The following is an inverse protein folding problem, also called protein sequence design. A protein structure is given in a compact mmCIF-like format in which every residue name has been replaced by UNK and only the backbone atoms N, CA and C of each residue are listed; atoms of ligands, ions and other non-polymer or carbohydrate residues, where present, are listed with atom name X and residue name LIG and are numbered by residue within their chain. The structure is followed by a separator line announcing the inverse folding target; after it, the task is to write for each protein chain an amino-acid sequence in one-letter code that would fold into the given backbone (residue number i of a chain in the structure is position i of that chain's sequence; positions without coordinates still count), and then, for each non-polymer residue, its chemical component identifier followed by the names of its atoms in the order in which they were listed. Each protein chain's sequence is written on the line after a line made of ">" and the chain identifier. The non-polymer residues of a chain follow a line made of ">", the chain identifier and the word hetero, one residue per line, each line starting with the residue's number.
data_IF_821014704964
#
_entry.id   IF_821014704964
#
_cell.length_a   1.000
_cell.length_b   1.000
_cell.length_c   1.000
_cell.angle_alpha   90.00
_cell.angle_beta   90.00
_cell.angle_gamma   90.00
#
_symmetry.space_group_name_H-M   'P 1'
#
loop_
_entity.id
_entity.type
_entity.pdbx_description
1 polymer ?
#
# COMPACT_ATOMS: atom_id res chain seq x y z
N UNK A 1 -10.89 2.21 -4.48
CA UNK A 1 -10.56 3.47 -4.77
C UNK A 1 -10.80 3.46 -6.83
N UNK A 2 -11.88 4.42 -7.52
CA UNK A 2 -12.12 4.46 -8.73
C UNK A 2 -11.59 4.71 -10.21
N UNK A 3 -10.49 5.54 -9.32
CA UNK A 3 -9.57 6.23 -10.82
C UNK A 3 -8.24 6.74 -10.30
N UNK A 4 -6.90 7.11 -10.57
CA UNK A 4 -5.83 7.06 -10.44
C UNK A 4 -5.92 8.66 -9.47
N UNK A 5 -6.62 9.48 -10.37
CA UNK A 5 -6.47 10.89 -9.53
C UNK A 5 -6.86 10.56 -7.73
N UNK A 6 -7.94 9.98 -7.51
CA UNK A 6 -8.30 9.00 -6.12
C UNK A 6 -7.02 9.14 -5.42
N UNK A 7 -6.55 7.85 -6.35
CA UNK A 7 -5.45 7.34 -5.17
C UNK A 7 -4.36 8.25 -4.98
N UNK A 8 -3.57 9.16 -6.11
CA UNK A 8 -2.66 9.89 -5.81
C UNK A 8 -3.37 11.17 -4.73
N UNK A 9 -4.38 11.55 -4.61
CA UNK A 9 -4.93 12.23 -3.70
C UNK A 9 -5.07 11.35 -2.37
N UNK A 10 -5.51 10.16 -2.45
CA UNK A 10 -5.35 9.64 -1.04
C UNK A 10 -3.75 9.35 -0.22
N UNK A 11 -3.04 9.61 -1.35
CA UNK A 11 -1.44 9.32 -1.13
C UNK A 11 -1.23 10.29 -0.30
N UNK A 12 -1.29 11.61 -0.74
CA UNK A 12 -1.18 13.16 -0.51
C UNK A 12 -2.06 13.46 0.61
N UNK A 13 -3.00 12.94 0.73
CA UNK A 13 -3.94 13.02 1.58
C UNK A 13 -3.46 12.09 3.43
N UNK A 14 -2.61 11.55 3.40
CA UNK A 14 -2.19 10.02 4.00
C UNK A 14 -2.98 9.26 4.00
N UNK A 15 -3.77 9.39 3.28
CA UNK A 15 -5.41 7.91 3.73
C UNK A 15 -4.99 6.61 3.15
N UNK A 16 -3.67 6.12 2.66
CA UNK A 16 -2.99 5.05 2.09
C UNK A 16 -2.66 4.44 3.36
N UNK A 17 -2.86 3.53 3.31
CA UNK A 17 -2.55 2.16 4.60
C UNK A 17 -1.93 0.98 3.82
N UNK A 18 -1.06 0.36 5.11
CA UNK A 18 -0.74 -1.07 4.79
C UNK A 18 -1.03 -1.67 5.95
N UNK A 19 -0.86 -2.93 6.27
CA UNK A 19 -1.64 -3.78 7.45
C UNK A 19 -0.41 -4.54 7.48
N UNK A 20 0.36 -4.23 8.67
CA UNK A 20 1.48 -5.06 9.53
C UNK A 20 1.28 -6.27 10.39
N UNK A 21 1.19 -7.42 9.59
CA UNK A 21 0.88 -8.51 10.59
C UNK A 21 1.02 -9.24 11.42
N UNK A 22 2.83 -8.72 11.97
CA UNK A 22 3.30 -8.65 13.13
C UNK A 22 2.92 -7.83 13.90
N UNK A 23 2.68 -6.70 14.01
CA UNK A 23 1.82 -5.25 14.60
C UNK A 23 0.42 -5.56 15.13
N UNK A 24 -0.12 -6.40 14.41
CA UNK A 24 -1.36 -6.52 13.43
C UNK A 24 -1.99 -4.95 14.06
N UNK A 25 -1.57 -4.14 13.15
CA UNK A 25 -1.85 -2.99 12.42
C UNK A 25 -2.09 -2.26 11.46
N UNK A 26 -2.40 -1.26 11.34
CA UNK A 26 -1.95 -0.46 9.89
C UNK A 26 -1.34 0.58 10.55
N UNK A 27 -0.55 0.84 8.65
CA UNK A 27 0.92 1.74 9.16
C UNK A 27 0.76 2.32 7.72
N UNK A 28 1.01 4.30 7.82
CA UNK A 28 0.59 4.64 6.79
C UNK A 28 1.54 4.57 5.66
N UNK A 29 1.38 4.25 4.38
CA UNK A 29 1.95 4.12 3.34
C UNK A 29 3.18 5.06 3.40
N UNK A 30 3.04 6.35 3.80
CA UNK A 30 4.22 6.99 3.25
C UNK A 30 5.23 6.83 5.22
N UNK A 31 4.53 6.43 5.69
CA UNK A 31 5.25 6.50 7.09
C UNK A 31 6.33 4.98 6.83
N UNK A 32 5.84 4.19 5.87
CA UNK A 32 7.28 2.94 6.18
C UNK A 32 8.17 2.76 5.03
N UNK A 33 8.97 1.96 5.47
CA UNK A 33 10.17 2.00 4.44
C UNK A 33 9.77 1.09 2.75
N UNK A 34 9.91 1.20 1.67
CA UNK A 34 9.16 1.03 0.53
C UNK A 34 10.29 0.25 -0.12
N UNK A 35 10.18 -1.48 0.20
CA UNK A 35 11.96 -1.89 -0.40
C UNK A 35 11.16 -3.11 -1.65
N UNK A 36 10.05 -2.99 -2.12
CA UNK A 36 9.65 -3.42 -3.64
C UNK A 36 7.88 -3.09 -3.45
N UNK A 37 7.81 -3.50 -4.74
CA UNK A 37 6.38 -3.39 -5.46
C UNK A 37 6.13 -4.85 -6.08
N UNK A 38 4.95 -5.91 -6.11
CA UNK A 38 4.51 -6.47 -6.99
C UNK A 38 3.63 -6.17 -7.87
N UNK A 39 3.94 -5.20 -8.85
CA UNK A 39 3.25 -5.15 -9.95
C UNK A 39 2.41 -6.32 -10.68
N UNK A 40 1.31 -6.09 -10.95
CA UNK A 40 0.06 -7.03 -11.39
C UNK A 40 0.67 -7.37 -12.89
N UNK A 41 1.59 -8.33 -12.95
CA UNK A 41 2.29 -8.34 -14.85
C UNK A 41 1.32 -9.07 -15.48
N UNK A 42 0.06 -8.97 -15.32
CA UNK A 42 -0.75 -9.02 -16.25
C UNK A 42 -2.00 -8.15 -16.33
N UNK A 43 -0.88 -6.32 -16.19
CA UNK A 43 -1.78 -5.16 -15.73
C UNK A 43 -1.49 -4.71 -17.36
N UNK A 44 -2.98 -5.60 -17.82
CA UNK A 44 -3.63 -5.19 -18.98
C UNK A 44 -5.54 -5.86 -18.98
N UNK A 45 -5.77 -5.93 -17.73
CA UNK A 45 -6.86 -6.03 -17.40
C UNK A 45 -8.03 -5.48 -16.72
N UNK A 46 -9.41 -5.20 -16.10
CA UNK A 46 -9.94 -4.14 -15.56
C UNK A 46 -9.78 -3.56 -14.40
N UNK A 47 -8.44 -4.26 -13.66
CA UNK A 47 -8.08 -3.71 -12.60
C UNK A 47 -7.25 -2.43 -12.42
N UNK A 48 -7.50 -2.05 -11.20
CA UNK A 48 -6.35 -0.69 -11.11
C UNK A 48 -4.94 -1.01 -10.61
N UNK A 49 -4.13 -0.30 -11.52
CA UNK A 49 -2.72 -0.59 -11.27
C UNK A 49 -2.22 -0.04 -9.97
N UNK A 50 -2.65 0.64 -9.37
CA UNK A 50 -2.85 1.18 -7.87
C UNK A 50 -3.35 0.62 -6.51
N UNK A 51 -4.02 -0.82 -7.15
CA UNK A 51 -4.05 -2.10 -5.87
C UNK A 51 -2.88 -2.83 -6.17
N UNK A 52 -2.02 -2.42 -6.04
CA UNK A 52 -0.64 -2.91 -5.80
C UNK A 52 -0.41 -3.76 -4.66
N UNK A 53 0.56 -4.53 -4.50
CA UNK A 53 0.68 -5.49 -2.89
C UNK A 53 2.58 -4.67 -2.96
N UNK A 54 2.62 -4.13 -1.90
CA UNK A 54 3.84 -3.44 -1.37
C UNK A 54 4.77 -4.57 -0.40
N UNK A 55 5.48 -4.66 -0.57
CA UNK A 55 6.67 -5.16 0.20
C UNK A 55 7.29 -4.08 1.02
N UNK A 56 7.13 -3.71 2.18
CA UNK A 56 8.11 -2.74 3.26
C UNK A 56 8.08 -3.18 4.07
N UNK A 57 9.22 -2.68 4.86
CA UNK A 57 9.64 -2.60 6.29
C UNK A 57 8.65 -1.99 7.17
N UNK A 58 8.36 -2.55 8.36
CA UNK A 58 7.38 -1.72 9.73
C UNK A 58 8.54 -1.11 10.39
N UNK A 59 8.11 0.00 10.55
CA UNK A 59 8.91 1.29 11.13
C UNK A 59 8.53 0.95 12.91
N UNK A 60 7.79 0.00 13.28
CA UNK A 60 6.89 -0.19 15.02
C UNK A 60 8.44 -1.38 14.93
N UNK A 61 8.02 -2.98 14.63
CA UNK A 61 8.77 -4.01 14.83
C UNK A 61 9.93 -4.42 13.73
N UNK A 62 10.09 -3.49 12.79
CA UNK A 62 11.50 -3.77 12.17
C UNK A 62 10.97 -5.04 10.82
N UNK A 63 9.79 -5.41 10.94
CA UNK A 63 10.00 -6.80 10.45
C UNK A 63 9.76 -6.71 8.61
N UNK A 64 10.13 -7.25 7.44
CA UNK A 64 9.51 -7.07 6.27
C UNK A 64 8.87 -7.99 6.02
N UNK A 65 7.29 -7.64 5.04
CA UNK A 65 6.78 -8.01 4.87
C UNK A 65 5.58 -7.36 4.04
N UNK A 66 4.64 -7.98 3.09
CA UNK A 66 4.06 -7.55 1.84
C UNK A 66 2.51 -7.24 2.11
N UNK A 67 1.90 -6.45 2.12
CA UNK A 67 0.72 -5.86 2.38
C UNK A 67 0.25 -5.15 0.90
N UNK A 68 -1.49 -5.16 0.55
CA UNK A 68 -2.07 -4.89 -0.29
C UNK A 68 -2.27 -2.87 0.32
N UNK A 69 -2.46 -2.31 -0.58
CA UNK A 69 -2.64 -1.18 -0.11
C UNK A 69 -4.33 -0.75 -0.08
N UNK A 70 -4.79 -0.35 1.16
CA UNK A 70 -5.92 -0.09 1.70
C UNK A 70 -6.24 1.29 1.72
N UNK A 71 -7.45 1.47 1.42
CA UNK A 71 -8.03 3.23 1.89
C UNK A 71 -8.48 3.26 2.96
N UNK A 72 -8.24 4.00 3.83
CA UNK A 72 -9.09 4.51 4.67
C UNK A 72 -10.14 5.61 4.76
N UNK A 73 -11.20 5.35 4.51
CA UNK A 73 -12.51 6.64 4.56
C UNK A 73 -12.34 7.72 5.76
#
# INVERSE_FOLDING_TARGET
>A
MSNPGEFLMACNDGRVWLHCSQCNAPKRFNDVEHLNSFENPTYWGPEPWWHDTRVFRCPDCGSVQQSSLELQD
#
